data_IF_652965131672
#
_entry.id   IF_652965131672
#
_cell.length_a   1.000
_cell.length_b   1.000
_cell.length_c   1.000
_cell.angle_alpha   90.00
_cell.angle_beta   90.00
_cell.angle_gamma   90.00
#
_symmetry.space_group_name_H-M   'P 1'
#
loop_
_entity.id
_entity.type
_entity.pdbx_description
1 polymer ?
#
# COMPACT_ATOMS: atom_id res chain seq x y z
N UNK A 1 -39.98 75.13 0.93
CA UNK A 1 -41.37 75.42 -0.13
C UNK A 1 -40.90 74.56 -1.70
N UNK A 2 -41.77 74.28 -2.37
CA UNK A 2 -43.07 73.57 -2.38
C UNK A 2 -43.24 71.96 -2.57
N UNK A 3 -43.65 70.73 -2.20
CA UNK A 3 -44.90 69.97 -2.28
C UNK A 3 -45.07 69.65 -3.60
N UNK A 4 -45.39 68.97 -4.36
CA UNK A 4 -46.34 67.58 -4.29
C UNK A 4 -46.24 67.12 -5.37
N UNK A 5 -46.75 65.54 -5.46
CA UNK A 5 -47.48 64.92 -6.59
C UNK A 5 -47.65 63.15 -6.45
N UNK A 6 -47.94 62.49 -6.31
CA UNK A 6 -48.00 61.27 -6.19
C UNK A 6 -48.79 60.49 -7.15
N UNK A 7 -49.06 59.66 -8.13
CA UNK A 7 -49.74 58.70 -8.53
C UNK A 7 -49.72 57.55 -9.53
N UNK A 8 -49.68 56.39 -10.04
CA UNK A 8 -50.22 55.42 -9.77
C UNK A 8 -50.72 54.03 -10.31
N UNK A 9 -50.12 52.97 -10.57
CA UNK A 9 -50.69 51.53 -11.10
C UNK A 9 -50.58 51.99 -12.91
N UNK A 10 -50.66 50.72 -13.62
CA UNK A 10 -50.98 49.38 -13.21
C UNK A 10 -50.23 48.33 -14.28
N UNK A 11 -50.72 46.86 -13.59
CA UNK A 11 -49.53 45.94 -14.37
C UNK A 11 -50.00 45.47 -16.23
N UNK A 12 -49.86 44.48 -16.55
CA UNK A 12 -49.69 42.96 -16.39
C UNK A 12 -48.77 42.71 -17.95
N UNK A 13 -48.74 41.14 -17.56
CA UNK A 13 -47.78 40.33 -18.90
C UNK A 13 -46.82 38.96 -17.89
N UNK A 14 -47.94 38.07 -17.48
CA UNK A 14 -47.26 36.96 -17.34
C UNK A 14 -46.87 35.71 -18.62
N UNK A 15 -46.60 35.22 -18.45
CA UNK A 15 -45.88 33.66 -19.42
C UNK A 15 -44.97 33.71 -20.19
N UNK A 16 -44.03 32.72 -19.65
CA UNK A 16 -43.13 31.71 -19.92
C UNK A 16 -42.28 30.66 -19.21
N UNK A 17 -43.10 29.94 -18.50
CA UNK A 17 -42.73 28.72 -18.66
C UNK A 17 -41.37 28.00 -18.12
N UNK A 18 -41.46 26.98 -17.27
CA UNK A 18 -39.98 26.26 -16.66
C UNK A 18 -39.69 25.22 -17.33
N UNK A 19 -38.43 25.42 -17.21
CA UNK A 19 -37.65 24.23 -17.50
C UNK A 19 -36.58 23.79 -16.55
N UNK A 20 -37.15 22.96 -15.92
CA UNK A 20 -36.46 22.16 -14.60
C UNK A 20 -35.80 21.15 -14.77
N UNK A 21 -34.76 20.73 -14.75
CA UNK A 21 -34.02 19.20 -14.10
C UNK A 21 -32.81 18.93 -15.60
N UNK A 22 -31.56 18.77 -15.45
CA UNK A 22 -31.38 17.91 -14.07
C UNK A 22 -29.52 17.55 -14.84
N UNK A 23 -28.96 18.05 -13.34
CA UNK A 23 -27.25 17.70 -13.13
C UNK A 23 -27.18 16.81 -12.01
N UNK A 24 -27.72 16.30 -11.50
CA UNK A 24 -27.46 15.69 -10.32
C UNK A 24 -25.98 14.62 -10.97
N UNK A 25 -25.44 15.00 -11.14
CA UNK A 25 -24.16 13.37 -10.69
C UNK A 25 -24.32 13.31 -9.74
N UNK A 26 -24.30 11.74 -9.45
CA UNK A 26 -23.97 11.10 -8.11
C UNK A 26 -22.13 11.07 -7.92
N UNK A 27 -21.58 11.78 -7.52
CA UNK A 27 -20.30 11.74 -6.49
C UNK A 27 -20.12 10.65 -5.83
N UNK A 28 -19.49 9.63 -6.38
CA UNK A 28 -19.76 8.14 -6.01
C UNK A 28 -18.54 8.39 -5.08
N UNK A 29 -18.06 9.40 -4.26
CA UNK A 29 -17.12 9.26 -3.00
C UNK A 29 -16.31 7.84 -3.11
N UNK A 30 -15.60 7.52 -3.89
CA UNK A 30 -14.11 6.23 -3.46
C UNK A 30 -13.73 6.72 -2.58
N UNK A 31 -14.28 6.12 -1.18
CA UNK A 31 -13.21 6.39 -0.11
C UNK A 31 -12.29 5.01 -0.24
N UNK A 32 -11.09 6.12 -1.09
CA UNK A 32 -9.60 5.38 -1.17
C UNK A 32 -9.12 5.79 0.29
N UNK A 33 -8.96 4.59 0.84
CA UNK A 33 -7.79 4.73 2.43
C UNK A 33 -6.77 4.91 1.82
N UNK A 34 -6.20 6.52 2.56
CA UNK A 34 -4.63 6.54 2.14
C UNK A 34 -4.18 6.58 3.54
N UNK A 35 -3.08 5.72 3.57
CA UNK A 35 -2.04 5.46 4.00
C UNK A 35 -1.14 6.52 4.03
N UNK A 36 -1.55 7.68 5.26
CA UNK A 36 -0.18 8.88 4.97
C UNK A 36 0.97 8.34 5.59
N UNK A 37 1.98 7.48 4.87
CA UNK A 37 3.19 7.61 5.93
C UNK A 37 3.65 9.00 6.26
N UNK A 38 4.08 9.03 7.37
CA UNK A 38 5.05 10.07 8.40
C UNK A 38 6.06 10.72 7.21
N UNK A 39 6.33 11.83 6.46
CA UNK A 39 7.60 12.02 5.57
C UNK A 39 8.47 12.56 6.63
N UNK A 40 9.34 11.90 5.95
CA UNK A 40 10.70 12.34 6.57
C UNK A 40 11.11 14.08 6.28
N UNK A 41 11.63 14.87 6.40
CA UNK A 41 11.56 16.44 5.81
C UNK A 41 12.66 16.49 5.27
N UNK A 42 12.30 16.15 3.85
CA UNK A 42 12.80 16.47 2.88
C UNK A 42 12.34 17.01 1.20
N UNK A 43 10.97 15.51 1.15
CA UNK A 43 10.62 15.12 -0.07
C UNK A 43 8.85 15.63 0.29
N UNK A 44 8.17 16.20 -0.89
CA UNK A 44 6.88 16.32 -0.44
C UNK A 44 5.74 15.38 -0.24
N UNK A 45 5.11 15.75 0.02
CA UNK A 45 3.61 14.63 0.25
C UNK A 45 3.70 12.91 -0.35
N UNK A 46 4.45 12.46 0.22
CA UNK A 46 4.48 10.79 -0.57
C UNK A 46 3.23 10.38 -0.24
N UNK A 47 2.40 9.55 -1.50
CA UNK A 47 1.49 8.94 -1.18
C UNK A 47 0.94 7.81 -1.04
N UNK A 48 2.79 7.15 -0.88
CA UNK A 48 2.30 5.92 -1.02
C UNK A 48 3.85 5.21 -0.53
N UNK A 49 4.19 4.09 -0.06
CA UNK A 49 5.67 3.59 0.79
C UNK A 49 6.28 3.39 -1.03
N UNK A 50 7.64 3.42 -0.75
CA UNK A 50 8.24 3.03 -2.37
C UNK A 50 8.61 1.49 -2.02
N UNK A 51 8.37 0.64 -3.29
CA UNK A 51 8.38 -0.71 -3.21
C UNK A 51 9.02 -0.88 -4.73
N UNK A 52 9.44 -1.95 -5.28
CA UNK A 52 9.75 -2.90 -6.18
C UNK A 52 9.15 -4.03 -6.12
N UNK A 53 9.11 -4.66 -7.50
CA UNK A 53 8.24 -5.70 -7.78
C UNK A 53 8.96 -6.89 -8.95
N UNK A 54 9.18 -8.07 -8.61
CA UNK A 54 10.00 -8.55 -10.03
C UNK A 54 9.00 -10.07 -9.95
N UNK A 55 9.01 -9.98 -11.84
CA UNK A 55 9.04 -11.47 -12.05
C UNK A 55 9.55 -11.58 -13.29
N UNK A 56 10.62 -12.60 -13.16
CA UNK A 56 11.28 -13.18 -14.21
C UNK A 56 10.64 -13.37 -15.79
N UNK A 57 11.78 -13.19 -16.59
CA UNK A 57 11.46 -12.76 -18.01
C UNK A 57 10.66 -11.39 -18.32
N UNK A 58 10.16 -10.61 -17.67
CA UNK A 58 9.82 -9.40 -17.23
C UNK A 58 10.38 -8.36 -17.30
N UNK A 59 9.96 -7.04 -17.13
CA UNK A 59 10.95 -5.84 -16.57
C UNK A 59 9.90 -5.54 -15.07
N UNK A 60 11.23 -5.03 -14.08
CA UNK A 60 10.68 -5.19 -13.01
C UNK A 60 9.70 -4.04 -12.93
N UNK A 61 8.79 -3.86 -11.88
CA UNK A 61 8.05 -2.16 -11.47
C UNK A 61 8.24 -2.00 -10.12
N UNK A 62 7.82 -0.98 -10.11
CA UNK A 62 8.01 0.03 -8.92
C UNK A 62 6.69 0.86 -8.36
N UNK A 63 6.26 1.67 -7.64
CA UNK A 63 5.43 2.14 -7.08
C UNK A 63 5.74 3.76 -7.68
N UNK A 64 4.95 4.65 -8.08
CA UNK A 64 5.26 5.90 -8.09
C UNK A 64 4.64 6.58 -6.50
N UNK A 65 5.80 6.66 -5.75
CA UNK A 65 5.27 7.45 -4.36
C UNK A 65 4.26 8.53 -4.60
N UNK A 66 3.93 9.40 -5.69
CA UNK A 66 2.90 10.65 -5.68
C UNK A 66 1.78 9.85 -6.09
N UNK A 67 1.54 8.67 -6.60
CA UNK A 67 0.09 8.42 -7.11
C UNK A 67 -0.19 7.05 -7.08
N UNK A 68 0.16 6.52 -5.84
CA UNK A 68 0.60 5.37 -5.50
C UNK A 68 0.51 3.93 -6.83
N UNK A 69 0.27 4.02 -7.86
CA UNK A 69 0.31 3.27 -9.15
C UNK A 69 1.75 2.75 -9.16
N UNK A 70 1.39 1.08 -9.99
CA UNK A 70 2.76 0.52 -10.51
C UNK A 70 3.14 0.74 -11.64
N UNK A 71 4.14 0.88 -12.19
CA UNK A 71 4.94 1.47 -13.15
C UNK A 71 6.42 0.36 -13.46
N UNK A 72 6.57 0.16 -15.07
CA UNK A 72 7.61 -0.30 -14.91
C UNK A 72 8.99 0.19 -15.03
N UNK A 73 10.10 -0.28 -15.24
CA UNK A 73 11.27 -0.23 -14.57
C UNK A 73 11.91 1.04 -16.03
N UNK A 74 12.08 2.07 -15.94
CA UNK A 74 12.45 3.59 -16.39
C UNK A 74 13.24 3.08 -17.93
N UNK A 75 14.00 2.66 -17.63
CA UNK A 75 14.92 2.57 -18.38
C UNK A 75 14.55 0.93 -19.42
N UNK A 76 13.49 0.50 -19.13
CA UNK A 76 13.07 -0.80 -20.07
C UNK A 76 13.73 -1.82 -20.17
N UNK A 77 14.82 -2.05 -19.47
CA UNK A 77 16.04 -3.39 -19.05
C UNK A 77 16.04 -4.19 -18.34
N UNK A 78 15.97 -3.51 -17.06
CA UNK A 78 15.78 -3.87 -15.14
C UNK A 78 14.58 -5.42 -15.38
N UNK A 79 15.25 -6.35 -15.23
CA UNK A 79 14.39 -8.00 -14.83
C UNK A 79 14.98 -8.50 -13.38
N UNK A 80 14.29 -9.36 -12.61
CA UNK A 80 14.57 -10.39 -11.54
C UNK A 80 16.01 -9.93 -11.17
N UNK A 81 16.27 -9.73 -10.28
CA UNK A 81 17.51 -9.77 -9.45
C UNK A 81 17.85 -10.96 -8.27
N UNK A 82 19.28 -11.35 -8.36
CA UNK A 82 19.28 -12.42 -7.89
C UNK A 82 19.78 -12.14 -6.23
N UNK A 83 20.39 -11.12 -5.81
CA UNK A 83 20.63 -11.29 -4.45
C UNK A 83 19.75 -9.98 -3.66
N UNK A 84 19.83 -9.80 -2.59
CA UNK A 84 19.31 -8.63 -1.76
C UNK A 84 19.48 -7.51 -2.01
N UNK A 85 21.24 -7.44 -2.13
CA UNK A 85 21.83 -6.25 -1.98
C UNK A 85 21.67 -5.72 -3.71
N UNK A 86 21.42 -6.35 -4.70
CA UNK A 86 20.93 -6.72 -6.35
C UNK A 86 20.10 -5.18 -6.13
N UNK A 87 18.71 -5.98 -5.25
CA UNK A 87 17.77 -5.24 -4.92
C UNK A 87 17.58 -3.74 -4.40
N UNK A 88 18.66 -4.00 -3.10
CA UNK A 88 18.93 -2.89 -2.22
C UNK A 88 19.42 -1.80 -3.52
N UNK A 89 20.27 -2.38 -4.05
CA UNK A 89 21.27 -1.04 -5.17
C UNK A 89 19.91 -0.25 -6.07
N UNK A 90 18.72 -1.83 -6.45
CA UNK A 90 17.89 -1.12 -7.71
C UNK A 90 16.45 -0.60 -6.97
N UNK A 91 16.23 -0.47 -5.83
CA UNK A 91 15.43 0.21 -4.93
C UNK A 91 16.10 2.14 -5.21
N UNK A 92 17.86 2.26 -5.16
CA UNK A 92 18.10 3.42 -4.88
C UNK A 92 18.34 3.39 -6.27
N UNK A 93 18.55 2.92 -7.39
CA UNK A 93 18.52 3.26 -8.73
C UNK A 93 16.94 3.89 -9.01
N UNK A 94 15.86 3.55 -8.62
CA UNK A 94 14.34 3.75 -8.59
C UNK A 94 13.97 5.24 -7.78
N UNK A 95 14.00 4.86 -6.53
CA UNK A 95 13.89 6.17 -6.05
C UNK A 95 15.43 7.27 -5.29
N UNK A 96 16.08 7.93 -6.49
CA UNK A 96 17.37 8.36 -6.05
C UNK A 96 17.20 9.72 -4.81
N UNK A 97 15.69 9.82 -5.06
CA UNK A 97 15.75 11.11 -4.07
C UNK A 97 15.26 10.71 -2.71
N UNK A 98 15.56 9.88 -2.47
CA UNK A 98 15.43 8.94 -0.88
C UNK A 98 16.30 8.20 -0.66
N UNK A 99 16.51 8.58 0.88
CA UNK A 99 17.93 7.51 1.32
C UNK A 99 17.31 6.39 1.60
N UNK A 100 17.68 5.26 0.81
CA UNK A 100 17.11 3.76 0.57
C UNK A 100 18.39 3.26 1.52
N UNK A 101 18.55 2.77 3.20
CA UNK A 101 19.21 2.02 3.60
C UNK A 101 18.80 0.87 3.63
N UNK A 102 18.12 -0.17 3.42
CA UNK A 102 17.63 -1.72 3.22
C UNK A 102 16.77 -2.06 2.45
N UNK A 103 16.05 -3.33 2.36
CA UNK A 103 14.67 -3.91 1.30
C UNK A 103 14.38 -4.48 2.93
N UNK A 104 13.11 -4.97 2.40
CA UNK A 104 12.53 -6.25 2.78
C UNK A 104 11.09 -6.68 2.10
N UNK A 105 11.11 -8.45 2.23
CA UNK A 105 9.46 -8.27 1.34
C UNK A 105 8.20 -8.09 2.45
N UNK A 106 7.74 -7.61 1.67
CA UNK A 106 6.56 -7.58 2.09
C UNK A 106 5.48 -8.83 2.66
N UNK A 107 4.94 -8.43 3.47
CA UNK A 107 4.52 -9.53 4.49
C UNK A 107 3.03 -10.08 3.15
N UNK A 108 2.43 -9.71 2.55
CA UNK A 108 1.31 -10.13 1.56
C UNK A 108 1.72 -9.89 0.15
N UNK A 109 1.30 -10.97 -0.54
CA UNK A 109 1.54 -10.73 -2.22
C UNK A 109 0.27 -9.61 -2.42
N UNK A 110 0.70 -8.91 -4.15
CA UNK A 110 -0.12 -7.87 -4.29
C UNK A 110 -0.03 -8.55 -5.90
N UNK A 111 -1.71 -8.11 -6.61
CA UNK A 111 -1.44 -8.26 -7.58
C UNK A 111 -1.03 -6.88 -8.69
N UNK A 112 -0.43 -7.24 -9.55
CA UNK A 112 0.34 -5.84 -10.27
C UNK A 112 -0.83 -6.70 -11.55
N UNK A 113 -1.34 -5.41 -12.29
CA UNK A 113 -1.82 -5.88 -13.68
C UNK A 113 -0.23 -5.34 -14.59
N UNK A 114 -0.86 -5.47 -16.14
CA UNK A 114 0.22 -4.65 -17.46
C UNK A 114 1.47 -4.87 -16.95
N UNK A 115 1.61 -6.15 -16.61
CA UNK A 115 3.03 -6.75 -16.70
C UNK A 115 3.65 -6.94 -18.09
N UNK A 116 4.14 -6.32 -19.36
CA UNK A 116 4.15 -6.59 -20.27
C UNK A 116 5.85 -7.88 -20.30
N UNK A 117 5.62 -8.40 -21.90
CA UNK A 117 7.28 -8.92 -21.67
C UNK A 117 7.92 -7.40 -22.50
N UNK A 118 9.25 -8.00 -22.86
CA UNK A 118 10.15 -6.95 -23.34
C UNK A 118 9.74 -6.96 -24.96
N UNK A 119 9.41 -7.65 -25.76
CA UNK A 119 9.02 -7.84 -27.39
C UNK A 119 7.75 -8.08 -27.56
N UNK A 120 6.52 -8.07 -26.32
CA UNK A 120 5.65 -8.23 -26.73
C UNK A 120 4.34 -7.34 -26.51
N UNK A 121 3.42 -6.49 -26.90
CA UNK A 121 2.25 -5.78 -26.29
C UNK A 121 1.31 -6.24 -25.48
N UNK A 122 1.58 -7.60 -25.40
CA UNK A 122 0.23 -8.27 -24.47
C UNK A 122 0.80 -8.45 -23.13
N UNK A 123 0.51 -7.77 -22.56
CA UNK A 123 0.80 -7.90 -20.85
C UNK A 123 -0.74 -8.33 -20.46
N UNK A 124 -0.09 -9.00 -18.48
CA UNK A 124 -0.39 -9.82 -17.77
C UNK A 124 -0.54 -9.90 -16.82
N UNK A 125 -1.68 -9.98 -15.65
CA UNK A 125 -1.53 -9.49 -14.20
C UNK A 125 -0.59 -10.44 -13.55
N UNK A 126 0.12 -10.34 -12.44
CA UNK A 126 0.63 -11.55 -11.79
C UNK A 126 1.04 -11.37 -10.39
N UNK A 127 0.93 -11.98 -9.70
CA UNK A 127 0.81 -12.26 -8.11
C UNK A 127 1.76 -12.46 -7.56
N UNK A 128 2.37 -11.03 -6.88
CA UNK A 128 3.77 -11.57 -6.85
C UNK A 128 4.06 -10.92 -4.96
N UNK A 129 5.24 -10.82 -4.28
CA UNK A 129 5.45 -10.52 -3.06
C UNK A 129 6.35 -9.39 -3.63
N UNK A 130 5.81 -8.67 -3.14
CA UNK A 130 6.99 -6.80 -3.48
C UNK A 130 8.06 -6.80 -2.67
N UNK A 131 8.40 -6.52 -2.88
CA UNK A 131 9.90 -5.64 -1.73
C UNK A 131 9.52 -4.06 -1.46
N UNK A 132 9.59 -3.78 -0.35
CA UNK A 132 9.51 -2.72 0.44
C UNK A 132 11.42 -1.63 0.08
N UNK A 133 10.91 -0.70 0.33
CA UNK A 133 12.51 -0.16 -0.10
C UNK A 133 12.58 0.94 1.35
N UNK A 134 13.12 0.23 2.15
CA UNK A 134 13.34 0.80 3.54
C UNK A 134 13.90 2.28 3.59
N UNK A 135 13.36 3.67 4.04
CA UNK A 135 14.03 5.03 4.01
C UNK A 135 14.56 5.74 5.24
N UNK A 136 15.79 5.54 5.16
CA UNK A 136 16.36 6.46 6.41
C UNK A 136 16.43 5.67 7.73
N UNK A 137 16.58 5.75 8.75
CA UNK A 137 16.98 5.00 10.03
C UNK A 137 15.85 4.13 9.60
N UNK A 138 15.95 2.98 9.90
CA UNK A 138 15.15 1.55 10.20
C UNK A 138 13.59 2.13 11.58
N UNK A 139 12.39 2.32 11.56
CA UNK A 139 11.64 2.70 12.53
C UNK A 139 10.49 0.99 11.90
N UNK A 140 10.15 0.32 12.86
CA UNK A 140 9.32 -0.97 12.90
C UNK A 140 8.20 -0.29 12.45
N UNK A 141 7.69 -1.63 11.73
CA UNK A 141 5.79 -1.10 11.22
C UNK A 141 5.27 -0.83 12.40
N UNK A 142 3.86 -0.27 12.32
CA UNK A 142 2.87 -0.08 13.09
C UNK A 142 1.83 -1.42 13.27
N UNK A 143 1.84 -2.30 14.13
CA UNK A 143 1.02 -3.43 14.00
C UNK A 143 -0.49 -3.06 14.66
N UNK A 144 -1.70 -3.65 13.89
CA UNK A 144 -2.80 -3.75 14.57
C UNK A 144 -3.14 -4.33 15.28
N UNK A 145 -3.57 -4.35 17.02
CA UNK A 145 -4.40 -5.44 17.72
C UNK A 145 -5.64 -5.56 17.01
N UNK A 146 -5.76 -6.55 17.07
CA UNK A 146 -7.91 -6.62 16.91
C UNK A 146 -7.99 -7.13 18.25
N UNK A 147 -9.89 -6.73 18.31
CA UNK A 147 -10.00 -7.34 19.45
C UNK A 147 -10.04 -9.22 19.59
N UNK A 148 -9.63 -9.53 20.62
CA UNK A 148 -9.42 -10.88 21.12
C UNK A 148 -7.72 -11.74 20.43
N UNK A 149 -7.41 -10.56 19.87
CA UNK A 149 -5.96 -10.93 19.71
C UNK A 149 -4.66 -10.69 20.75
N UNK A 150 -3.62 -11.15 20.58
CA UNK A 150 -2.66 -11.08 21.17
C UNK A 150 -1.38 -10.37 20.88
N UNK A 151 -0.76 -9.12 21.09
CA UNK A 151 0.74 -8.93 20.64
C UNK A 151 1.68 -9.36 21.55
N UNK A 152 2.89 -9.91 20.89
CA UNK A 152 4.03 -10.10 21.37
C UNK A 152 5.30 -9.74 20.81
N UNK A 153 6.42 -9.69 20.99
CA UNK A 153 7.87 -9.47 20.71
C UNK A 153 9.38 -10.73 20.87
N UNK A 154 9.84 -10.67 19.78
CA UNK A 154 10.97 -11.43 20.11
C UNK A 154 11.98 -11.00 19.59
N UNK A 155 13.46 -10.76 20.40
CA UNK A 155 14.73 -10.33 19.98
C UNK A 155 15.69 -11.04 20.90
N UNK A 156 16.92 -11.29 19.62
CA UNK A 156 17.54 -12.06 19.68
C UNK A 156 19.42 -11.16 19.09
N UNK A 157 19.82 -10.75 19.93
CA UNK A 157 21.14 -9.87 19.59
C UNK A 157 22.52 -10.81 19.00
N UNK A 158 22.11 -11.96 19.22
CA UNK A 158 23.61 -12.77 18.60
C UNK A 158 23.27 -13.61 17.42
N UNK A 159 21.78 -13.48 17.20
CA UNK A 159 20.64 -14.07 15.73
C UNK A 159 20.74 -12.87 14.96
N UNK A 160 21.33 -13.00 13.71
CA UNK A 160 21.04 -12.33 12.47
C UNK A 160 20.05 -13.07 11.31
N UNK A 161 18.82 -12.90 10.94
CA UNK A 161 17.87 -14.09 10.18
C UNK A 161 17.12 -12.94 9.56
N UNK A 162 16.93 -13.80 8.46
CA UNK A 162 16.02 -12.83 7.19
C UNK A 162 14.71 -13.35 7.19
N UNK A 163 14.05 -12.46 7.01
CA UNK A 163 12.59 -11.65 7.13
C UNK A 163 11.77 -13.13 6.67
N UNK A 164 11.51 -14.01 5.89
CA UNK A 164 11.05 -15.51 5.29
C UNK A 164 11.50 -16.40 7.02
N UNK A 165 13.02 -16.11 7.29
CA UNK A 165 13.28 -17.58 8.75
C UNK A 165 12.15 -16.36 9.28
N UNK A 166 12.30 -15.45 9.75
CA UNK A 166 10.96 -14.61 11.40
C UNK A 166 9.70 -14.71 11.31
N UNK A 167 9.27 -15.12 9.97
CA UNK A 167 8.21 -15.19 9.49
C UNK A 167 7.58 -16.53 9.93
N UNK A 168 8.63 -17.59 9.24
CA UNK A 168 8.07 -19.00 9.55
C UNK A 168 7.98 -19.14 11.62
N UNK A 169 9.17 -18.76 11.84
CA UNK A 169 9.28 -18.99 13.57
C UNK A 169 7.83 -18.14 14.04
N UNK A 170 7.29 -17.12 13.92
CA UNK A 170 6.53 -16.16 14.73
C UNK A 170 4.61 -17.21 13.95
N UNK A 171 4.74 -18.11 13.06
CA UNK A 171 4.19 -18.53 12.58
C UNK A 171 4.09 -19.36 13.30
N UNK A 172 4.77 -20.26 13.72
CA UNK A 172 5.11 -21.83 14.67
C UNK A 172 4.42 -21.01 15.73
N UNK A 173 5.14 -19.92 16.35
CA UNK A 173 4.64 -19.65 17.76
C UNK A 173 3.42 -19.54 18.07
N UNK A 174 2.48 -18.73 17.19
CA UNK A 174 0.89 -18.49 17.25
C UNK A 174 0.33 -20.17 16.87
N UNK A 175 0.45 -21.10 16.36
CA UNK A 175 0.06 -22.04 15.90
C UNK A 175 0.34 -22.90 17.03
N UNK A 176 1.25 -22.74 18.16
CA UNK A 176 1.43 -23.29 19.39
C UNK A 176 1.04 -23.05 20.34
N UNK A 177 0.04 -21.79 20.25
CA UNK A 177 -0.86 -21.20 21.24
C UNK A 177 -2.01 -21.68 21.04
N UNK A 178 -2.51 -22.47 19.68
CA UNK A 178 -3.84 -22.50 19.40
C UNK A 178 -4.54 -21.59 18.70
N UNK A 179 -3.98 -20.08 18.10
CA UNK A 179 -4.25 -18.94 17.10
C UNK A 179 -3.35 -19.42 15.67
N UNK A 180 -3.46 -18.41 15.15
CA UNK A 180 -3.04 -17.63 13.78
C UNK A 180 -2.35 -16.69 13.70
N UNK A 181 -1.29 -16.47 13.14
CA UNK A 181 -0.60 -15.41 12.81
C UNK A 181 -1.22 -14.14 11.64
N UNK A 182 -1.40 -12.88 12.64
CA UNK A 182 -2.40 -12.26 11.83
C UNK A 182 -1.72 -11.17 11.29
N UNK A 183 -0.23 -10.90 11.88
CA UNK A 183 -0.12 -9.68 11.39
C UNK A 183 1.51 -9.83 11.82
N UNK A 184 2.58 -9.26 11.55
CA UNK A 184 4.36 -9.18 12.20
C UNK A 184 5.04 -8.21 11.40
N UNK A 185 5.87 -7.84 11.92
CA UNK A 185 7.02 -6.74 11.73
C UNK A 185 8.24 -7.60 12.05
N UNK A 186 9.54 -6.93 11.21
CA UNK A 186 10.87 -6.75 12.04
C UNK A 186 11.08 -5.95 12.70
N UNK A 187 12.03 -6.39 13.72
CA UNK A 187 13.00 -5.35 14.66
C UNK A 187 14.73 -5.57 14.39
N UNK A 188 15.14 -4.49 14.86
CA UNK A 188 16.50 -4.25 14.62
C UNK A 188 17.24 -4.76 13.95
N UNK A 189 17.39 -3.70 12.65
CA UNK A 189 18.33 -4.52 11.23
C UNK A 189 19.67 -4.32 11.46
N UNK A 190 20.25 -6.03 10.90
CA UNK A 190 21.43 -6.15 11.08
C UNK A 190 22.33 -6.14 10.10
N UNK A 191 21.67 -6.49 8.47
CA UNK A 191 22.22 -6.57 7.29
C UNK A 191 20.99 -6.34 6.47
N UNK A 192 20.95 -6.52 4.88
CA UNK A 192 20.61 -6.28 4.55
C UNK A 192 19.51 -7.61 4.15
N UNK A 193 18.54 -7.05 4.55
CA UNK A 193 17.17 -7.75 4.43
C UNK A 193 17.39 -9.00 5.74
N UNK A 194 18.13 -8.39 7.05
CA UNK A 194 18.22 -8.87 7.99
C UNK A 194 17.52 -8.49 9.46
N UNK A 195 17.75 -9.19 10.19
CA UNK A 195 16.74 -8.67 11.47
C UNK A 195 17.33 -9.66 12.72
N UNK A 196 17.75 -9.04 14.09
CA UNK A 196 17.44 -9.31 15.03
C UNK A 196 16.61 -9.61 15.91
N UNK A 197 15.28 -9.70 15.17
CA UNK A 197 14.05 -9.66 16.03
C UNK A 197 12.73 -9.43 15.11
N UNK A 198 11.41 -9.65 15.60
CA UNK A 198 10.39 -9.75 15.17
C UNK A 198 9.08 -8.93 15.96
N UNK A 199 8.04 -8.35 16.15
CA UNK A 199 6.98 -8.48 16.66
C UNK A 199 5.96 -9.01 15.91
N UNK A 200 4.86 -9.84 16.80
CA UNK A 200 3.59 -10.71 15.60
C UNK A 200 2.37 -9.73 16.73
N UNK A 201 1.43 -10.32 15.61
CA UNK A 201 -0.38 -10.84 16.52
C UNK A 201 -0.46 -11.50 16.50
N UNK A 202 -1.16 -12.66 17.21
CA UNK A 202 -1.63 -13.57 17.26
C UNK A 202 -3.14 -13.60 17.66
N UNK A 203 -3.79 -14.31 16.30
CA UNK A 203 -5.64 -14.00 16.74
C UNK A 203 -6.04 -15.07 16.80
N UNK A 204 -7.64 -15.78 17.17
CA UNK A 204 -8.03 -16.57 17.27
C UNK A 204 -8.21 -17.18 15.62
N UNK A 205 -8.51 -18.49 15.59
CA UNK A 205 -8.98 -18.57 14.04
C UNK A 205 -10.28 -18.70 14.04
N UNK A 206 -10.38 -17.77 12.86
CA UNK A 206 -11.58 -17.61 12.09
C UNK A 206 -12.14 -18.73 11.88
N UNK A 207 -13.30 -19.62 12.08
CA UNK A 207 -13.60 -20.87 11.33
C UNK A 207 -14.47 -19.96 10.46
N UNK A 208 -13.85 -20.37 9.08
CA UNK A 208 -14.76 -20.09 7.89
C UNK A 208 -15.70 -21.12 8.18
N UNK A 209 -16.73 -20.01 8.42
CA UNK A 209 -18.33 -20.88 7.76
C UNK A 209 -17.74 -20.81 6.28
N UNK A 210 -17.90 -22.01 5.67
CA UNK A 210 -17.89 -21.85 4.15
C UNK A 210 -19.48 -21.52 3.78
N UNK A 211 -19.21 -20.35 3.61
CA UNK A 211 -20.77 -19.64 2.96
C UNK A 211 -21.00 -20.57 1.45
N UNK A 212 -20.81 -21.90 1.66
CA UNK A 212 -21.52 -22.82 0.39
C UNK A 212 -22.83 -23.15 1.33
N UNK A 213 -24.03 -22.54 1.31
CA UNK A 213 -25.14 -22.92 1.29
C UNK A 213 -26.57 -22.15 0.77
N UNK A 214 -26.44 -22.17 -0.41
CA UNK A 214 -28.25 -22.46 -0.99
C UNK A 214 -28.80 -21.07 -1.40
N UNK A 215 -28.76 -20.40 -2.07
CA UNK A 215 -30.02 -19.91 -2.29
C UNK A 215 -30.35 -20.38 -3.99
N UNK A 216 -30.80 -21.66 -3.92
CA UNK A 216 -32.83 -21.51 -4.16
C UNK A 216 -33.22 -20.93 -5.77
#
# INVERSE_FOLDING_TARGET
MAATGTAAAAATGKLLVLLLLGLTAPAAALAGYIEALAANAGTGFAVAEPQIAMFCGKLNMHVNIQTGKWEPDPTGTKSCLGTKEEVLQYCQEIYPELQITNVMEANQPVNIDSWCRRDKRQCKSHIVIPFKCLVGEFVSDVLLVPDNCQFFHQERMEVCEKHQRWHTLVKEACLTEGLTLYSYGMLLPCGVDQFHGTEYVCCPQTKTVDSDSTMS
#
